data_IF_625778157684
#
_entry.id   IF_625778157684
#
_cell.length_a   1.000
_cell.length_b   1.000
_cell.length_c   1.000
_cell.angle_alpha   90.00
_cell.angle_beta   90.00
_cell.angle_gamma   90.00
#
_symmetry.space_group_name_H-M   'P 1'
#
loop_
_entity.id
_entity.type
_entity.pdbx_description
1 polymer ?
#
# COMPACT_ATOMS: atom_id res chain seq x y z
N UNK A 1 -7.71 -5.60 -4.01
CA UNK A 1 -6.54 -4.01 -3.50
C UNK A 1 -5.81 -4.10 -4.97
N UNK A 2 -4.96 -4.01 -5.58
CA UNK A 2 -4.14 -3.76 -6.67
C UNK A 2 -5.36 -3.42 -8.01
N UNK A 3 -6.64 -4.14 -7.96
CA UNK A 3 -7.60 -3.90 -9.16
C UNK A 3 -8.49 -2.90 -9.32
N UNK A 4 -8.35 -1.61 -8.62
CA UNK A 4 -8.79 -0.19 -8.53
C UNK A 4 -7.50 -0.06 -9.12
N UNK A 5 -8.47 1.40 -10.36
CA UNK A 5 -8.01 1.59 -11.21
C UNK A 5 -7.00 2.62 -10.75
N UNK A 6 -7.09 3.75 -9.50
CA UNK A 6 -6.46 4.29 -8.74
C UNK A 6 -5.29 4.02 -7.93
N UNK A 7 -4.90 2.59 -8.38
CA UNK A 7 -4.14 1.62 -7.39
C UNK A 7 -2.77 2.10 -8.68
N UNK A 8 -1.57 2.69 -7.79
CA UNK A 8 -0.25 3.04 -8.75
C UNK A 8 0.86 2.88 -8.22
N UNK A 9 1.82 2.61 -8.85
CA UNK A 9 3.45 2.15 -8.67
C UNK A 9 4.04 3.90 -9.03
N UNK A 10 4.32 4.61 -7.66
CA UNK A 10 4.75 5.70 -7.94
C UNK A 10 6.18 5.90 -8.00
N UNK A 11 7.13 6.50 -8.66
CA UNK A 11 8.45 6.96 -8.98
C UNK A 11 8.92 8.11 -9.00
N UNK A 12 7.59 9.33 -8.95
CA UNK A 12 7.65 10.54 -8.87
C UNK A 12 6.51 11.24 -8.11
N UNK A 13 7.02 12.76 -7.78
CA UNK A 13 5.79 13.37 -7.25
C UNK A 13 6.60 15.07 -7.68
N UNK A 14 5.38 15.72 -8.01
CA UNK A 14 5.83 16.90 -8.29
C UNK A 14 7.02 17.10 -9.73
N UNK A 15 6.82 15.92 -10.45
CA UNK A 15 8.06 15.82 -11.97
C UNK A 15 9.40 15.33 -11.53
N UNK A 16 9.44 15.68 -9.70
CA UNK A 16 10.75 15.13 -9.02
C UNK A 16 10.56 13.49 -8.67
N UNK A 17 11.77 13.23 -8.47
CA UNK A 17 11.74 11.65 -8.29
C UNK A 17 11.42 11.53 -6.58
N UNK A 18 11.04 10.85 -5.79
CA UNK A 18 10.14 10.72 -4.78
C UNK A 18 11.39 11.30 -3.59
N UNK A 19 11.46 11.63 -2.70
CA UNK A 19 12.32 11.67 -1.35
C UNK A 19 12.39 10.22 -0.59
N UNK A 20 13.58 10.08 0.02
CA UNK A 20 14.21 8.98 0.71
C UNK A 20 12.46 8.11 1.33
N UNK A 21 12.59 9.81 2.13
CA UNK A 21 10.81 9.16 3.20
C UNK A 21 10.37 8.69 2.72
N UNK A 22 9.53 9.74 1.67
CA UNK A 22 8.45 9.06 0.49
C UNK A 22 8.53 7.58 -0.03
N UNK A 23 9.42 6.56 0.21
CA UNK A 23 9.64 5.73 -0.62
C UNK A 23 10.91 5.71 -1.93
N UNK A 24 11.88 6.60 -2.10
CA UNK A 24 12.31 6.20 -3.08
C UNK A 24 13.11 4.85 -3.24
N UNK A 25 13.43 4.39 -4.34
CA UNK A 25 13.02 4.85 -5.60
C UNK A 25 11.51 4.68 -6.44
N UNK A 26 10.96 3.99 -5.61
CA UNK A 26 9.69 3.17 -5.87
C UNK A 26 8.52 2.94 -5.01
N UNK A 27 7.52 3.49 -4.95
CA UNK A 27 6.44 2.82 -4.13
C UNK A 27 5.11 2.51 -4.74
N UNK A 28 4.55 1.60 -3.74
CA UNK A 28 2.86 1.53 -3.69
C UNK A 28 2.10 2.49 -3.30
N UNK A 29 1.24 3.26 -4.08
CA UNK A 29 0.08 3.70 -3.65
C UNK A 29 -1.50 3.45 -3.79
N UNK A 30 -1.80 3.51 -2.81
CA UNK A 30 -3.14 3.07 -2.59
C UNK A 30 -4.34 3.67 -2.15
N UNK A 31 -4.88 5.13 -2.96
CA UNK A 31 -5.64 6.28 -2.63
C UNK A 31 -6.63 5.86 -1.49
N UNK A 32 -7.38 4.55 -1.95
CA UNK A 32 -8.90 4.19 -1.52
C UNK A 32 -8.63 3.55 0.14
N UNK A 33 -7.50 3.45 0.35
CA UNK A 33 -7.31 2.72 1.68
C UNK A 33 -6.19 3.30 2.58
N UNK A 34 -6.23 2.77 3.92
CA UNK A 34 -5.33 3.31 4.62
C UNK A 34 -3.77 3.21 4.63
N UNK A 35 -2.93 4.19 4.91
CA UNK A 35 -1.67 4.50 4.04
C UNK A 35 -0.97 3.15 4.04
N UNK A 36 -0.81 2.71 5.32
CA UNK A 36 0.03 1.29 5.70
C UNK A 36 0.01 0.07 4.68
N UNK A 37 -0.76 0.33 3.51
CA UNK A 37 -0.88 -0.62 2.53
C UNK A 37 -0.28 -0.24 1.56
N UNK A 38 -0.16 0.88 1.02
CA UNK A 38 0.60 1.90 0.46
C UNK A 38 2.04 1.57 0.96
N UNK A 39 2.52 0.69 0.73
CA UNK A 39 4.35 0.03 0.85
C UNK A 39 5.38 1.15 0.33
N UNK A 40 6.51 1.24 0.76
CA UNK A 40 7.64 2.40 0.74
C UNK A 40 8.25 1.24 0.21
N UNK A 41 9.48 1.49 -0.27
CA UNK A 41 10.84 0.64 -0.96
C UNK A 41 10.65 -0.47 -1.86
N UNK A 42 9.65 -0.17 -2.75
CA UNK A 42 8.84 -1.83 -3.71
C UNK A 42 10.43 -2.57 -4.41
N UNK A 43 10.24 -3.61 -3.62
CA UNK A 43 11.37 -4.47 -4.35
C UNK A 43 10.81 -5.19 -4.64
N UNK A 44 9.74 -5.84 -4.88
CA UNK A 44 9.08 -6.90 -5.24
C UNK A 44 7.19 -7.05 -5.40
N UNK A 45 6.79 -7.60 -6.17
CA UNK A 45 5.07 -7.86 -6.52
C UNK A 45 5.25 -9.74 -6.21
N UNK A 46 4.15 -10.21 -5.57
CA UNK A 46 4.34 -11.46 -5.82
C UNK A 46 2.51 -11.83 -5.83
N UNK A 47 2.39 -12.88 -6.69
CA UNK A 47 0.80 -12.72 -6.89
C UNK A 47 0.62 -13.86 -6.52
N UNK A 48 -0.08 -13.83 -5.49
CA UNK A 48 -1.06 -15.31 -4.58
C UNK A 48 -2.49 -15.52 -4.72
N UNK A 49 -2.99 -16.94 -5.04
CA UNK A 49 -4.51 -17.08 -5.29
C UNK A 49 -4.95 -16.69 -3.74
N UNK A 50 -4.44 -16.96 -2.74
CA UNK A 50 -5.37 -16.30 -1.83
C UNK A 50 -4.84 -15.81 -0.74
N UNK A 51 -5.74 -14.68 -0.23
CA UNK A 51 -5.14 -13.89 1.01
C UNK A 51 -4.42 -13.92 1.97
N UNK A 52 -2.99 -13.61 2.42
CA UNK A 52 -2.33 -14.01 3.85
C UNK A 52 -2.26 -12.60 4.33
N UNK A 53 -1.72 -12.75 5.46
CA UNK A 53 -1.79 -11.66 7.06
C UNK A 53 -0.28 -11.16 5.94
N UNK A 54 0.18 -9.86 6.20
CA UNK A 54 1.27 -9.17 6.00
C UNK A 54 1.78 -8.56 7.27
N UNK A 55 2.55 -8.09 7.63
CA UNK A 55 3.37 -7.24 8.96
C UNK A 55 1.91 -6.73 9.66
N UNK A 56 1.78 -6.01 9.29
CA UNK A 56 0.79 -4.98 9.75
C UNK A 56 -0.16 -5.83 10.57
N UNK A 57 -0.86 -6.95 9.85
CA UNK A 57 -2.30 -7.73 10.01
C UNK A 57 -1.86 -8.66 11.34
N UNK A 58 -0.45 -8.84 11.28
CA UNK A 58 0.14 -9.89 11.84
C UNK A 58 -0.35 -9.32 13.75
N UNK A 59 -0.13 -7.81 13.25
CA UNK A 59 -0.20 -6.97 14.75
C UNK A 59 -1.78 -6.79 14.76
N UNK A 60 -3.04 -7.24 14.52
CA UNK A 60 -4.52 -6.80 14.15
C UNK A 60 -4.69 -5.59 13.41
N UNK A 61 -3.69 -4.95 12.49
CA UNK A 61 -4.66 -4.38 11.58
C UNK A 61 -5.66 -5.14 10.60
N UNK A 62 -6.64 -4.36 10.22
CA UNK A 62 -7.47 -4.95 9.09
C UNK A 62 -6.98 -5.49 8.29
N UNK A 63 -7.11 -6.26 7.61
CA UNK A 63 -7.04 -7.42 5.87
C UNK A 63 -7.77 -6.53 5.00
N UNK A 64 -8.00 -5.62 5.05
CA UNK A 64 -8.43 -4.39 3.62
C UNK A 64 -7.88 -3.19 3.99
N UNK A 65 -8.71 -2.71 5.14
CA UNK A 65 -8.25 -1.28 5.40
C UNK A 65 -8.83 -0.10 4.86
N UNK A 66 -10.09 -0.24 4.53
CA UNK A 66 -10.70 0.95 4.09
C UNK A 66 -11.05 1.67 4.89
N UNK A 67 -10.95 3.31 5.20
CA UNK A 67 -10.71 4.16 6.11
C UNK A 67 -12.58 4.82 6.28
N UNK A 68 -13.25 4.53 5.30
CA UNK A 68 -14.69 4.72 5.11
C UNK A 68 -15.34 3.55 5.79
N UNK A 69 -15.19 2.65 5.53
CA UNK A 69 -16.08 1.54 6.84
C UNK A 69 -14.77 1.55 8.17
N UNK A 70 -14.48 2.40 8.57
CA UNK A 70 -13.76 2.10 9.63
C UNK A 70 -12.66 1.42 10.09
N UNK A 71 -12.08 0.28 8.87
CA UNK A 71 -11.30 -0.44 9.14
C UNK A 71 -9.73 -0.85 9.56
N UNK A 72 -9.75 0.21 10.31
CA UNK A 72 -8.83 -0.29 11.41
C UNK A 72 -7.90 -1.34 11.94
N UNK A 73 -8.75 -2.07 12.69
CA UNK A 73 -8.75 -3.10 13.19
C UNK A 73 -9.18 -4.10 12.38
N UNK A 74 -9.20 -5.77 13.28
CA UNK A 74 -10.05 -6.96 13.16
C UNK A 74 -10.65 -6.95 14.44
#
# INVERSE_FOLDING_TARGET
MLSDENSMLAYKYDDKPLEPDHGYPLRLFVPHLYFWKSAKWLRGIEFMANDRPGFWEGYGYHMRGDPFLEERFS
#
